data_IF_192189386282
#
_entry.id   IF_192189386282
#
_cell.length_a   1.000
_cell.length_b   1.000
_cell.length_c   1.000
_cell.angle_alpha   90.00
_cell.angle_beta   90.00
_cell.angle_gamma   90.00
#
_symmetry.space_group_name_H-M   'P 1'
#
loop_
_entity.id
_entity.type
_entity.pdbx_description
1 polymer ?
#
# COMPACT_ATOMS: atom_id res chain seq x y z
N UNK A 1 0.82 9.28 15.17
CA UNK A 1 1.31 8.33 15.43
C UNK A 1 1.51 7.77 17.04
N UNK A 2 2.04 9.26 17.71
CA UNK A 2 2.29 8.71 19.74
C UNK A 2 0.13 8.39 19.78
N UNK A 3 -0.57 8.50 19.13
CA UNK A 3 -2.12 8.07 19.24
C UNK A 3 -2.30 6.13 19.02
N UNK A 4 -1.45 5.78 18.22
CA UNK A 4 -1.59 4.21 17.50
C UNK A 4 -0.63 3.34 18.71
N UNK A 5 0.58 3.97 19.15
CA UNK A 5 1.23 3.32 20.16
C UNK A 5 0.55 2.98 21.47
N UNK A 6 -0.25 4.41 21.61
CA UNK A 6 -1.20 4.41 22.92
C UNK A 6 -2.19 3.62 22.99
N UNK A 7 -2.88 2.99 21.91
CA UNK A 7 -3.95 2.09 21.55
C UNK A 7 -3.36 1.03 21.18
N UNK A 8 -2.33 -0.13 21.19
CA UNK A 8 -1.85 -1.03 21.49
C UNK A 8 -2.32 -1.32 19.27
N UNK A 9 -2.36 -0.52 18.37
CA UNK A 9 -2.71 -0.36 17.30
C UNK A 9 -1.33 -1.01 16.57
N UNK A 10 -1.19 -1.55 15.67
CA UNK A 10 -0.23 -1.54 14.91
C UNK A 10 -0.38 -1.06 13.56
N UNK A 11 0.53 0.30 13.02
CA UNK A 11 0.23 0.91 11.73
C UNK A 11 0.62 -0.06 10.54
N UNK A 12 -0.37 0.05 9.50
CA UNK A 12 -0.36 -0.40 8.00
C UNK A 12 0.89 -0.35 7.66
N UNK A 13 1.48 -1.52 7.88
CA UNK A 13 3.01 -1.58 7.30
C UNK A 13 2.91 -2.10 5.75
N UNK A 14 1.89 -3.04 5.32
CA UNK A 14 1.81 -2.85 3.90
C UNK A 14 1.80 -4.46 3.80
N UNK A 15 1.43 -5.91 5.04
CA UNK A 15 1.31 -7.19 5.10
C UNK A 15 1.27 -7.64 3.70
N UNK A 16 2.94 -8.36 3.17
CA UNK A 16 2.29 -9.50 1.69
C UNK A 16 2.59 -8.40 0.42
N UNK A 17 2.42 -7.27 0.48
CA UNK A 17 2.28 -6.35 -0.62
C UNK A 17 3.02 -6.71 -1.65
N UNK A 18 2.34 -7.17 -2.48
CA UNK A 18 2.89 -7.28 -4.17
C UNK A 18 2.36 -6.32 -5.20
N UNK A 19 3.11 -6.14 -6.62
CA UNK A 19 2.38 -5.09 -7.34
C UNK A 19 1.52 -5.58 -7.95
N UNK A 20 0.54 -4.92 -8.39
CA UNK A 20 -0.44 -5.26 -9.35
C UNK A 20 -0.59 -4.15 -10.47
N UNK A 21 -0.53 -4.69 -11.32
CA UNK A 21 -0.86 -3.88 -12.96
C UNK A 21 -2.64 -3.02 -13.17
N UNK A 22 -2.67 -2.56 -12.72
CA UNK A 22 -4.29 -2.12 -12.68
C UNK A 22 -4.48 -1.04 -13.61
N UNK A 23 -5.59 -0.33 -14.18
CA UNK A 23 -6.18 0.46 -15.20
C UNK A 23 -5.94 1.95 -14.01
N UNK A 24 -5.29 2.56 -15.03
CA UNK A 24 -5.30 4.59 -14.62
C UNK A 24 -6.46 4.85 -13.58
N UNK A 25 -7.61 4.44 -14.73
CA UNK A 25 -8.52 5.00 -14.23
C UNK A 25 -9.69 4.18 -14.47
N UNK A 26 -11.00 3.67 -13.45
CA UNK A 26 -11.87 3.06 -13.50
C UNK A 26 -13.16 3.87 -13.10
N UNK A 27 -13.97 3.79 -14.07
CA UNK A 27 -15.32 4.52 -13.40
C UNK A 27 -16.34 3.22 -13.50
N UNK A 28 -17.50 3.87 -12.79
CA UNK A 28 -18.17 3.27 -12.33
C UNK A 28 -19.63 3.36 -12.81
N UNK A 29 -20.50 2.53 -13.55
CA UNK A 29 -21.57 2.77 -14.57
C UNK A 29 -22.51 1.65 -14.04
N UNK A 30 -23.82 1.76 -14.55
CA UNK A 30 -24.89 0.82 -14.11
C UNK A 30 -24.64 -0.95 -14.37
N UNK A 31 -23.44 -1.11 -15.19
CA UNK A 31 -23.45 -2.34 -15.84
C UNK A 31 -22.45 -2.75 -14.96
N UNK A 32 -21.42 -2.03 -14.10
CA UNK A 32 -20.56 -2.57 -13.07
C UNK A 32 -19.05 -1.45 -13.48
N UNK A 33 -18.18 -1.86 -13.49
CA UNK A 33 -16.66 -1.30 -13.17
C UNK A 33 -16.14 -1.63 -14.60
N UNK A 34 -15.95 0.01 -15.38
CA UNK A 34 -15.20 0.21 -16.85
C UNK A 34 -14.15 0.97 -16.86
N UNK A 35 -13.32 0.61 -17.27
CA UNK A 35 -11.41 0.73 -17.43
C UNK A 35 -11.76 2.06 -18.57
N UNK A 36 -11.20 2.86 -18.42
CA UNK A 36 -10.60 4.12 -19.32
C UNK A 36 -10.12 3.38 -20.66
N UNK A 37 -10.75 4.28 -21.69
CA UNK A 37 -9.59 3.39 -23.51
C UNK A 37 -9.34 4.89 -23.85
N UNK A 38 -7.82 4.88 -24.18
CA UNK A 38 -7.24 5.85 -24.85
C UNK A 38 -7.17 5.20 -26.43
N UNK A 39 -6.99 5.90 -27.56
CA UNK A 39 -6.62 5.91 -28.59
C UNK A 39 -5.15 5.70 -28.92
N UNK A 40 -4.63 4.79 -29.35
CA UNK A 40 -2.73 4.49 -29.28
C UNK A 40 -2.70 4.55 -30.75
N UNK A 41 -3.29 4.09 -31.80
CA UNK A 41 -3.38 4.23 -33.69
C UNK A 41 -4.27 3.83 -34.16
N UNK A 42 -4.34 4.04 -35.53
CA UNK A 42 -5.17 3.44 -36.53
C UNK A 42 -4.41 2.51 -37.37
N UNK A 43 -4.93 1.41 -37.33
CA UNK A 43 -4.92 0.07 -38.26
C UNK A 43 -5.69 0.42 -39.12
N UNK A 44 -5.30 -0.39 -40.41
CA UNK A 44 -6.08 -0.77 -41.58
C UNK A 44 -6.77 -2.49 -41.38
N UNK A 45 -7.65 -3.02 -40.99
CA UNK A 45 -8.35 -4.12 -41.02
C UNK A 45 -9.25 -3.90 -42.17
N UNK A 46 -9.46 -5.50 -42.59
CA UNK A 46 -10.25 -5.78 -43.59
C UNK A 46 -11.53 -6.29 -42.59
N UNK A 47 -12.77 -5.95 -43.36
CA UNK A 47 -14.19 -6.27 -42.14
C UNK A 47 -15.25 -6.38 -43.10
N UNK A 48 -16.13 -7.56 -43.20
CA UNK A 48 -16.90 -8.07 -44.45
C UNK A 48 -16.77 -7.38 -45.82
N UNK A 49 -15.47 -7.93 -46.19
CA UNK A 49 -14.79 -7.57 -47.40
C UNK A 49 -14.49 -6.04 -48.06
N UNK A 50 -14.75 -5.70 -46.85
CA UNK A 50 -13.92 -4.02 -46.98
C UNK A 50 -12.73 -2.82 -46.05
N UNK A 51 -11.95 -2.75 -46.86
CA UNK A 51 -10.73 -2.21 -46.14
C UNK A 51 -11.19 -0.75 -45.42
N UNK A 52 -11.44 -0.90 -44.04
CA UNK A 52 -11.64 0.13 -43.31
C UNK A 52 -10.56 0.11 -42.07
N UNK A 53 -10.02 1.39 -42.04
CA UNK A 53 -9.33 2.14 -41.16
C UNK A 53 -10.23 2.29 -39.80
N UNK A 54 -9.46 1.94 -38.66
CA UNK A 54 -10.13 1.72 -37.43
C UNK A 54 -9.10 2.52 -36.14
N UNK A 55 -9.47 2.74 -35.63
CA UNK A 55 -9.16 3.37 -33.78
C UNK A 55 -8.49 2.39 -32.78
N UNK A 56 -7.53 2.01 -32.79
CA UNK A 56 -6.82 1.04 -32.00
C UNK A 56 -7.22 1.84 -30.69
N UNK A 57 -7.78 0.99 -29.79
CA UNK A 57 -8.13 1.49 -28.24
C UNK A 57 -7.38 0.86 -27.76
N UNK A 58 -6.56 1.39 -26.35
CA UNK A 58 -5.72 0.25 -25.08
C UNK A 58 -6.42 1.20 -24.05
N UNK A 59 -6.05 0.27 -22.72
CA UNK A 59 -6.45 0.78 -21.29
C UNK A 59 -5.17 0.90 -21.03
N UNK A 60 -5.12 2.68 -20.57
CA UNK A 60 -3.68 2.73 -19.87
C UNK A 60 -3.87 1.97 -18.14
N UNK A 61 -2.61 1.27 -17.77
CA UNK A 61 -1.83 0.90 -16.84
C UNK A 61 -1.29 1.56 -16.01
N UNK A 62 -1.37 1.38 -14.29
CA UNK A 62 -0.29 1.16 -14.14
C UNK A 62 -0.34 0.21 -12.88
N UNK A 63 1.48 0.49 -12.00
CA UNK A 63 1.49 -0.51 -11.17
C UNK A 63 1.49 0.27 -9.79
N UNK A 64 0.47 -0.62 -9.28
CA UNK A 64 0.30 -0.17 -7.79
C UNK A 64 0.00 -1.43 -6.31
N UNK A 65 0.66 -1.34 -5.27
CA UNK A 65 0.52 0.15 -4.78
C UNK A 65 2.20 1.08 -5.25
N UNK A 66 2.36 2.02 -5.29
CA UNK A 66 3.59 2.95 -5.61
C UNK A 66 4.57 2.64 -4.38
N UNK A 67 6.26 2.43 -5.34
CA UNK A 67 7.22 2.05 -4.07
C UNK A 67 7.36 3.34 -3.24
N UNK A 68 7.13 4.53 -4.06
CA UNK A 68 6.95 5.48 -2.48
C UNK A 68 5.75 4.98 -1.30
N UNK A 69 4.67 4.22 -1.77
CA UNK A 69 3.48 4.54 -0.57
C UNK A 69 4.20 3.11 0.18
N UNK A 70 4.73 1.78 -0.55
CA UNK A 70 4.92 1.53 0.74
C UNK A 70 6.69 1.39 1.35
N UNK A 71 7.44 2.25 0.67
CA UNK A 71 8.48 3.20 1.47
C UNK A 71 7.59 3.74 2.58
N UNK A 72 6.90 4.85 2.48
CA UNK A 72 5.93 5.22 3.31
C UNK A 72 5.50 4.77 4.60
N UNK A 73 4.93 3.63 4.22
CA UNK A 73 4.38 2.38 5.38
C UNK A 73 5.29 2.37 5.96
N UNK A 74 5.95 1.17 5.80
CA UNK A 74 7.17 1.31 6.40
C UNK A 74 8.50 2.18 7.41
N UNK A 75 8.36 3.39 6.70
CA UNK A 75 9.07 4.10 7.70
C UNK A 75 7.70 4.63 8.20
N UNK A 76 6.24 4.76 8.76
CA UNK A 76 5.52 5.02 9.70
C UNK A 76 5.49 4.12 10.81
N UNK A 77 5.86 2.28 10.11
CA UNK A 77 6.24 1.35 11.03
C UNK A 77 7.20 1.71 12.07
N UNK A 78 8.67 1.81 11.41
CA UNK A 78 9.92 2.27 11.83
C UNK A 78 9.74 3.41 12.87
N UNK A 79 9.17 4.33 12.80
CA UNK A 79 8.81 5.38 13.91
C UNK A 79 7.90 5.25 14.72
N UNK A 80 6.66 4.34 14.55
CA UNK A 80 6.25 3.70 15.68
C UNK A 80 6.61 2.40 16.53
N UNK A 81 7.50 1.90 16.18
CA UNK A 81 8.67 0.92 16.91
C UNK A 81 9.47 1.77 17.49
N UNK A 82 10.17 2.66 17.06
CA UNK A 82 11.04 3.85 18.36
C UNK A 82 10.44 4.04 19.03
N UNK A 83 9.29 4.64 18.77
CA UNK A 83 8.43 4.91 19.63
C UNK A 83 7.80 4.28 20.91
N UNK A 84 7.26 3.27 20.41
CA UNK A 84 7.17 2.26 21.67
C UNK A 84 8.30 1.29 22.35
N UNK A 85 9.69 1.46 21.62
CA UNK A 85 10.91 1.15 22.56
C UNK A 85 11.25 2.26 22.85
N UNK A 86 10.88 3.28 23.32
CA UNK A 86 11.33 4.62 24.08
C UNK A 86 10.44 4.48 25.01
N UNK A 87 9.12 4.27 24.51
CA UNK A 87 8.00 4.02 25.62
C UNK A 87 8.29 3.00 27.22
N UNK A 88 8.66 1.53 26.58
CA UNK A 88 9.13 0.78 27.22
C UNK A 88 10.81 1.45 27.98
N UNK A 89 11.68 2.18 27.43
CA UNK A 89 12.96 1.94 27.94
C UNK A 89 12.61 2.96 29.23
N UNK A 90 11.45 4.07 29.33
CA UNK A 90 11.10 4.89 29.61
C UNK A 90 10.89 4.36 31.34
N UNK A 91 9.49 3.35 31.20
CA UNK A 91 9.24 2.57 31.83
C UNK A 91 9.98 2.00 32.92
N UNK A 92 10.49 1.46 31.81
CA UNK A 92 11.96 0.47 33.03
C UNK A 92 12.92 1.60 33.75
N UNK A 93 13.23 2.23 33.12
CA UNK A 93 14.72 2.93 33.81
C UNK A 93 13.58 3.52 34.98
N UNK A 94 12.54 4.20 34.86
CA UNK A 94 11.86 4.97 35.90
C UNK A 94 11.27 4.25 36.64
N UNK A 95 11.42 3.49 37.35
CA UNK A 95 10.92 2.32 38.50
C UNK A 95 9.71 2.92 39.02
N UNK A 96 8.37 3.42 38.21
CA UNK A 96 7.31 3.99 38.38
C UNK A 96 6.46 3.11 38.19
N UNK A 97 6.70 1.84 38.34
CA UNK A 97 5.88 0.82 37.66
C UNK A 97 6.54 -0.29 39.14
N UNK A 98 5.89 -0.42 40.50
CA UNK A 98 5.90 -1.24 41.58
C UNK A 98 5.53 -2.71 41.50
N UNK A 99 4.44 -3.11 40.95
CA UNK A 99 3.68 -3.70 40.73
C UNK A 99 3.70 -4.92 39.54
N UNK A 100 4.01 -4.20 38.56
CA UNK A 100 4.07 -4.61 37.53
C UNK A 100 5.66 -4.52 36.37
N UNK A 101 5.50 -6.13 36.13
CA UNK A 101 7.20 -5.62 35.54
C UNK A 101 6.77 -5.77 33.76
N UNK A 102 7.72 -4.90 33.22
CA UNK A 102 8.19 -4.36 32.15
C UNK A 102 8.58 -5.60 30.96
N UNK A 103 8.05 -6.55 30.29
CA UNK A 103 9.24 -7.21 29.51
C UNK A 103 9.31 -6.78 28.37
N UNK A 104 10.85 -7.62 28.05
CA UNK A 104 11.43 -7.04 26.71
C UNK A 104 10.48 -7.34 25.42
N UNK A 105 9.33 -8.22 25.43
CA UNK A 105 8.69 -8.48 24.59
C UNK A 105 8.48 -7.06 23.74
N UNK A 106 8.89 -7.54 22.31
CA UNK A 106 9.03 -6.56 21.28
C UNK A 106 7.85 -7.01 19.88
N UNK A 107 7.12 -6.37 19.18
CA UNK A 107 6.91 -6.51 17.87
C UNK A 107 8.27 -6.49 16.58
N UNK A 108 8.33 -7.63 15.95
CA UNK A 108 9.27 -7.66 15.01
C UNK A 108 9.85 -6.18 14.33
N UNK A 109 11.46 -5.83 14.60
CA UNK A 109 11.63 -4.62 14.22
C UNK A 109 11.31 -4.30 12.65
N UNK A 110 11.41 -5.35 11.87
CA UNK A 110 11.49 -5.25 10.14
C UNK A 110 10.36 -6.37 9.74
N UNK A 111 9.21 -6.30 10.09
CA UNK A 111 8.28 -7.20 9.52
C UNK A 111 8.36 -7.48 8.23
N UNK A 112 8.64 -7.11 7.09
CA UNK A 112 8.53 -7.09 5.98
C UNK A 112 9.83 -7.78 5.64
N UNK A 113 10.95 -8.07 6.24
CA UNK A 113 12.18 -9.28 6.51
C UNK A 113 11.82 -10.54 5.99
N UNK A 114 12.72 -11.11 5.54
CA UNK A 114 11.95 -12.10 5.42
C UNK A 114 13.08 -13.04 6.96
#
# INVERSE_FOLDING_TARGET
>A
MAELASAGLTPDWMPNVGQRCVPVQTERKKLGKRSMSVEVGTERMLSRGKWRTVEVLACPVTRRPHPEQIASARRGYEEWWQALDWVRDGLVVGLMLREVEVTAAMPKVRPWGR
#
